data_IF_197421343567
#
_entry.id   IF_197421343567
#
_cell.length_a   1.000
_cell.length_b   1.000
_cell.length_c   1.000
_cell.angle_alpha   90.00
_cell.angle_beta   90.00
_cell.angle_gamma   90.00
#
_symmetry.space_group_name_H-M   'P 1'
#
loop_
_entity.id
_entity.type
_entity.pdbx_description
1 polymer ?
#
# COMPACT_ATOMS: atom_id res chain seq x y z
N UNK A 1 19.39 -0.87 -32.13
CA UNK A 1 18.42 -0.25 -30.85
C UNK A 1 16.78 -0.55 -30.95
N UNK A 2 16.97 -2.31 -29.85
CA UNK A 2 15.31 -2.78 -29.60
C UNK A 2 14.79 -2.13 -28.47
N UNK A 3 13.74 -1.55 -29.31
CA UNK A 3 12.62 -1.08 -28.49
C UNK A 3 12.00 -2.19 -27.62
N UNK A 4 12.57 -2.42 -26.13
CA UNK A 4 12.14 -3.62 -25.29
C UNK A 4 10.59 -2.94 -25.34
N UNK A 5 9.54 -3.78 -25.58
CA UNK A 5 7.92 -3.56 -25.20
C UNK A 5 7.80 -3.84 -23.81
N UNK A 6 7.57 -3.32 -22.80
CA UNK A 6 6.94 -3.51 -21.68
C UNK A 6 5.73 -4.38 -21.71
N UNK A 7 6.46 -5.27 -21.30
CA UNK A 7 5.44 -6.24 -21.20
C UNK A 7 4.05 -5.96 -20.19
N UNK A 8 3.04 -5.41 -20.36
CA UNK A 8 1.99 -5.15 -19.40
C UNK A 8 1.78 -6.34 -18.50
N UNK A 9 2.34 -6.81 -17.52
CA UNK A 9 1.20 -7.33 -16.69
C UNK A 9 0.01 -7.55 -16.31
N UNK A 10 -0.82 -7.64 -17.85
CA UNK A 10 -2.25 -7.42 -17.18
C UNK A 10 -2.77 -8.62 -16.25
N UNK A 11 -3.44 -8.16 -15.27
CA UNK A 11 -4.03 -8.79 -13.85
C UNK A 11 -5.43 -9.60 -14.52
N UNK A 12 -5.64 -10.90 -14.33
CA UNK A 12 -6.62 -11.78 -14.72
C UNK A 12 -7.83 -10.83 -15.30
N UNK A 13 -7.99 -9.59 -15.02
CA UNK A 13 -9.56 -9.01 -15.30
C UNK A 13 -9.67 -8.05 -16.28
N UNK A 14 -8.11 -7.85 -16.90
CA UNK A 14 -8.28 -6.58 -17.74
C UNK A 14 -7.54 -5.22 -16.87
N UNK A 15 -7.69 -5.24 -15.75
CA UNK A 15 -7.21 -4.13 -15.08
C UNK A 15 -5.71 -3.93 -14.82
N UNK A 16 -4.88 -2.88 -15.01
CA UNK A 16 -3.43 -2.63 -14.45
C UNK A 16 -2.78 -3.23 -12.78
N UNK A 17 -1.92 -4.33 -13.01
CA UNK A 17 -1.50 -4.21 -11.50
C UNK A 17 -1.30 -3.04 -11.32
N UNK A 18 -1.27 -2.85 -9.51
CA UNK A 18 -1.06 -1.72 -9.10
C UNK A 18 0.20 -2.07 -8.60
N UNK A 19 1.27 -0.63 -8.57
CA UNK A 19 2.36 -0.28 -8.73
C UNK A 19 3.23 0.31 -6.99
N UNK A 20 4.11 -0.18 -6.13
CA UNK A 20 4.58 0.43 -5.39
C UNK A 20 5.40 1.44 -5.60
N UNK A 21 5.08 2.62 -4.95
CA UNK A 21 6.68 3.44 -5.43
C UNK A 21 6.92 3.83 -3.91
N UNK A 22 8.25 3.95 -3.79
CA UNK A 22 8.82 4.52 -2.54
C UNK A 22 9.22 6.20 -2.09
N UNK A 23 9.33 6.67 -4.10
CA UNK A 23 9.96 8.39 -3.61
C UNK A 23 8.43 8.83 -4.79
N UNK A 24 8.46 10.02 -3.64
CA UNK A 24 7.39 11.11 -4.28
C UNK A 24 7.89 11.53 -5.67
N UNK A 25 7.27 11.17 -6.58
CA UNK A 25 7.87 11.62 -8.25
C UNK A 25 7.07 12.23 -8.80
N UNK A 26 7.51 13.19 -9.74
CA UNK A 26 6.71 13.75 -11.08
C UNK A 26 5.90 12.79 -11.57
N UNK A 27 4.16 12.62 -11.34
CA UNK A 27 3.79 11.97 -12.38
C UNK A 27 3.00 12.49 -13.30
N UNK A 28 2.78 11.21 -14.53
CA UNK A 28 1.89 11.62 -15.43
C UNK A 28 0.43 11.28 -15.12
N UNK A 29 -0.49 11.34 -15.80
CA UNK A 29 -1.82 10.78 -15.54
C UNK A 29 -2.47 9.74 -16.24
N UNK A 30 -1.66 9.21 -17.16
CA UNK A 30 -1.59 8.24 -18.29
C UNK A 30 -0.80 6.95 -17.28
N UNK A 31 -1.12 6.09 -16.70
CA UNK A 31 -0.39 4.79 -16.18
C UNK A 31 -0.91 4.07 -15.01
N UNK A 32 -0.20 2.83 -14.62
CA UNK A 32 -0.87 2.20 -13.69
C UNK A 32 -1.30 2.94 -12.38
N UNK A 33 -2.20 2.32 -11.59
CA UNK A 33 -2.55 2.45 -10.33
C UNK A 33 -1.24 2.49 -9.31
N UNK A 34 -1.22 3.56 -8.62
CA UNK A 34 -0.16 3.66 -7.39
C UNK A 34 -0.29 3.75 -5.85
N UNK A 35 0.73 3.05 -5.27
CA UNK A 35 0.78 2.75 -3.96
C UNK A 35 2.02 3.21 -3.12
N UNK A 36 1.59 4.49 -2.70
CA UNK A 36 2.99 5.37 -2.15
C UNK A 36 3.22 4.53 -0.57
N UNK A 37 4.26 3.67 -0.30
CA UNK A 37 5.15 3.12 0.67
C UNK A 37 6.98 3.64 1.02
N UNK A 38 6.85 5.02 1.27
CA UNK A 38 8.35 5.24 1.57
C UNK A 38 8.87 4.34 2.24
N UNK A 39 8.56 3.36 3.34
CA UNK A 39 9.19 2.88 4.16
C UNK A 39 9.99 1.78 3.33
N UNK A 40 10.00 1.15 1.83
CA UNK A 40 10.69 0.65 1.08
C UNK A 40 11.63 1.04 0.44
N UNK A 41 11.93 2.66 0.87
CA UNK A 41 13.08 3.49 -0.16
C UNK A 41 14.45 2.23 0.31
N UNK A 42 14.91 2.30 -0.66
CA UNK A 42 16.36 1.40 -0.69
C UNK A 42 16.42 0.00 -0.45
N UNK A 43 15.42 -0.26 -0.13
CA UNK A 43 15.03 -1.91 -0.06
C UNK A 43 15.09 -2.48 -1.22
N UNK A 44 15.53 -3.67 -1.74
CA UNK A 44 15.40 -4.57 -3.29
C UNK A 44 14.40 -5.03 -2.86
N UNK A 45 13.68 -4.88 -4.36
CA UNK A 45 12.36 -4.88 -4.57
C UNK A 45 11.80 -6.43 -4.67
N UNK A 46 12.39 -7.08 -4.71
CA UNK A 46 12.23 -8.83 -4.52
C UNK A 46 12.16 -9.01 -3.19
N UNK A 47 12.62 -8.42 -2.20
CA UNK A 47 12.17 -8.80 -0.76
C UNK A 47 11.74 -7.51 0.30
N UNK A 48 11.22 -7.03 -0.86
CA UNK A 48 10.58 -5.30 -0.20
C UNK A 48 9.68 -5.72 0.43
N UNK A 49 8.31 -6.60 0.23
CA UNK A 49 7.41 -6.98 0.84
C UNK A 49 7.60 -7.47 2.24
N UNK A 50 8.50 -8.96 2.28
CA UNK A 50 8.74 -9.62 3.23
C UNK A 50 9.60 -8.45 4.71
N UNK A 51 10.52 -7.46 3.89
CA UNK A 51 11.00 -6.46 4.85
C UNK A 51 10.23 -5.72 5.61
N UNK A 52 9.24 -5.22 4.98
CA UNK A 52 8.30 -3.92 5.16
C UNK A 52 7.50 -4.68 6.48
N UNK A 53 7.23 -5.90 6.68
CA UNK A 53 6.23 -6.68 7.52
C UNK A 53 7.24 -6.23 8.79
N UNK A 54 8.57 -6.38 9.00
CA UNK A 54 9.59 -6.73 9.74
C UNK A 54 9.51 -5.50 10.71
N UNK A 55 9.89 -5.82 12.50
CA UNK A 55 9.44 -4.62 13.15
C UNK A 55 11.16 -3.61 13.00
N UNK A 56 12.08 -3.65 12.11
CA UNK A 56 12.36 -2.45 11.43
C UNK A 56 12.64 -1.08 11.86
N UNK A 57 11.15 -0.47 11.33
CA UNK A 57 10.98 1.02 10.91
C UNK A 57 9.36 0.65 11.47
N UNK A 58 8.97 2.28 11.61
CA UNK A 58 7.49 2.83 12.04
C UNK A 58 7.09 3.29 10.40
N UNK A 59 6.68 2.65 10.20
CA UNK A 59 6.00 2.23 8.30
C UNK A 59 5.56 4.05 8.40
N UNK A 60 4.23 3.79 9.16
CA UNK A 60 3.70 4.96 9.40
C UNK A 60 3.76 6.18 9.96
N UNK A 61 5.34 6.54 10.64
CA UNK A 61 5.64 7.54 10.91
C UNK A 61 6.80 7.72 9.71
N UNK A 62 7.14 7.21 9.01
CA UNK A 62 8.33 6.99 7.34
C UNK A 62 7.34 7.86 7.09
N UNK A 63 6.05 7.31 6.19
CA UNK A 63 5.21 8.21 5.97
C UNK A 63 4.05 9.14 5.86
N UNK A 64 4.17 9.54 7.37
CA UNK A 64 3.58 10.77 7.54
C UNK A 64 5.24 11.88 7.65
N UNK A 65 6.41 11.51 7.67
CA UNK A 65 7.44 12.23 7.28
C UNK A 65 7.28 12.63 6.08
N UNK A 66 7.47 11.94 4.88
CA UNK A 66 7.25 12.09 3.38
C UNK A 66 5.61 12.48 3.01
N UNK A 67 4.78 12.88 3.55
CA UNK A 67 4.11 13.36 2.89
C UNK A 67 4.18 15.16 2.31
N UNK A 68 4.32 15.29 1.23
CA UNK A 68 4.10 16.84 1.12
C UNK A 68 3.10 17.20 2.07
N UNK A 69 3.72 18.61 2.34
CA UNK A 69 3.06 20.07 2.88
C UNK A 69 2.10 20.97 1.62
N UNK A 70 2.72 20.89 1.07
CA UNK A 70 1.81 21.52 -0.21
C UNK A 70 1.56 20.71 -1.75
N UNK A 71 0.72 20.36 -2.46
CA UNK A 71 0.62 19.65 -3.47
C UNK A 71 0.76 20.57 -4.89
N UNK A 72 1.77 20.38 -5.42
CA UNK A 72 2.39 21.00 -6.30
C UNK A 72 2.69 19.94 -7.34
N UNK A 73 2.40 18.53 -7.07
CA UNK A 73 2.62 17.95 -8.15
C UNK A 73 1.08 16.77 -7.76
N UNK A 74 0.84 16.13 -9.06
CA UNK A 74 0.13 14.92 -9.07
C UNK A 74 0.46 13.89 -7.78
N UNK A 75 -0.47 13.78 -6.65
CA UNK A 75 -0.51 12.63 -5.48
C UNK A 75 -0.47 11.52 -6.32
N UNK A 76 0.18 10.43 -5.62
CA UNK A 76 -0.43 8.89 -5.64
C UNK A 76 -1.55 8.58 -5.67
N UNK A 77 -2.14 7.83 -6.14
CA UNK A 77 -3.87 7.66 -6.01
C UNK A 77 -3.75 6.79 -4.35
N UNK A 78 -3.02 6.07 -4.06
CA UNK A 78 -3.34 5.47 -2.40
C UNK A 78 -1.92 5.16 -1.54
N UNK A 79 -1.82 5.62 -0.73
CA UNK A 79 -0.97 5.22 0.30
C UNK A 79 -1.15 3.92 1.26
N UNK A 80 0.37 3.15 1.52
CA UNK A 80 0.41 2.34 1.95
C UNK A 80 0.41 2.68 3.87
N UNK A 81 -0.71 1.82 4.29
CA UNK A 81 -0.63 2.15 5.39
C UNK A 81 -0.51 0.43 6.46
N UNK A 82 0.17 0.91 7.48
CA UNK A 82 0.43 -0.15 8.66
C UNK A 82 -1.34 -0.32 9.51
N UNK A 83 -2.65 -0.33 9.24
CA UNK A 83 -3.45 -0.24 10.06
C UNK A 83 -2.92 -1.22 11.31
N UNK A 84 -2.01 -2.49 11.57
CA UNK A 84 -1.93 -2.71 12.93
C UNK A 84 -1.18 -2.16 13.84
N UNK A 85 -0.88 -0.93 13.05
CA UNK A 85 -0.23 -0.29 14.50
C UNK A 85 -1.22 0.41 15.68
N UNK A 86 -0.56 0.03 16.79
CA UNK A 86 -0.95 0.34 17.64
C UNK A 86 -1.26 1.81 18.33
N UNK A 87 -0.14 2.35 18.00
CA UNK A 87 0.29 3.38 18.37
C UNK A 87 -0.30 5.27 17.69
N UNK A 88 -0.77 4.60 16.64
CA UNK A 88 -1.55 5.73 16.15
C UNK A 88 -3.48 5.84 15.85
N UNK A 89 -3.92 7.12 16.18
CA UNK A 89 -5.22 7.14 15.67
C UNK A 89 -5.29 6.84 14.21
N UNK A 90 -6.35 6.17 13.77
CA UNK A 90 -6.51 5.95 12.26
C UNK A 90 -7.25 7.22 11.71
N UNK A 91 -7.80 7.79 12.19
CA UNK A 91 -8.47 9.15 11.70
C UNK A 91 -7.74 10.44 11.74
N UNK A 92 -6.24 10.07 12.51
CA UNK A 92 -5.64 11.44 12.55
C UNK A 92 -4.44 11.04 11.17
N UNK A 93 -4.39 9.71 10.90
CA UNK A 93 -3.45 9.79 9.73
C UNK A 93 -3.98 9.51 8.25
N UNK A 94 -4.89 9.14 8.30
CA UNK A 94 -5.86 9.76 7.18
C UNK A 94 -6.05 10.73 7.04
N UNK A 95 -6.83 11.60 7.85
CA UNK A 95 -6.74 13.23 7.71
C UNK A 95 -5.63 13.88 7.52
N UNK A 96 -4.10 13.34 7.33
CA UNK A 96 -3.20 13.54 6.95
C UNK A 96 -2.84 13.25 5.40
N UNK A 97 -3.09 11.89 5.58
CA UNK A 97 -2.99 11.33 4.44
C UNK A 97 -4.07 12.21 2.85
N UNK A 98 -5.28 12.51 3.44
CA UNK A 98 -6.00 13.44 2.59
C UNK A 98 -5.08 14.77 2.56
N UNK A 99 -4.94 15.48 3.20
CA UNK A 99 -4.68 17.04 3.34
C UNK A 99 -2.94 16.93 2.44
N UNK A 100 -2.28 15.76 1.90
CA UNK A 100 -1.03 14.81 0.92
C UNK A 100 -2.10 15.18 -0.44
N UNK A 101 -3.32 15.03 -0.55
CA UNK A 101 -4.20 14.96 -1.72
C UNK A 101 -4.46 13.13 -2.56
N UNK A 102 -4.03 12.59 -1.46
CA UNK A 102 -3.79 11.03 -1.52
C UNK A 102 -5.26 10.41 -1.62
N UNK A 103 -6.34 10.07 -1.96
CA UNK A 103 -7.28 9.80 -2.33
C UNK A 103 -7.49 8.25 -1.72
N UNK A 104 -6.95 7.07 -1.86
CA UNK A 104 -7.17 5.75 -1.23
C UNK A 104 -6.38 5.29 -0.58
N UNK A 105 -6.59 4.28 0.23
CA UNK A 105 -5.97 3.57 1.35
C UNK A 105 -5.68 2.04 0.90
N UNK A 106 -4.27 1.60 1.67
CA UNK A 106 -3.93 0.34 1.16
C UNK A 106 -3.30 0.03 2.80
N UNK A 107 -4.22 -1.34 3.36
CA UNK A 107 -3.40 -2.18 4.65
C UNK A 107 -1.95 -2.78 3.86
N UNK A 108 -1.10 -1.83 3.74
CA UNK A 108 0.46 -2.36 3.20
C UNK A 108 1.34 -1.56 4.23
N UNK A 109 2.16 -2.02 5.05
CA UNK A 109 2.53 -3.92 5.19
C UNK A 109 1.27 -4.17 5.58
N UNK A 110 0.91 -5.71 5.55
CA UNK A 110 -0.22 -6.04 6.18
C UNK A 110 0.49 -7.70 6.97
N UNK A 111 -0.35 -7.96 7.84
CA UNK A 111 -0.11 -9.17 8.47
C UNK A 111 -0.35 -10.22 7.73
N UNK A 112 -0.76 -10.22 6.60
CA UNK A 112 -1.51 -11.56 5.63
C UNK A 112 -0.24 -12.33 4.85
N UNK A 113 1.10 -11.32 4.68
CA UNK A 113 2.70 -11.61 4.28
C UNK A 113 3.11 -12.45 5.05
N UNK A 114 2.37 -12.58 6.56
CA UNK A 114 2.71 -13.89 7.66
C UNK A 114 2.03 -15.18 7.70
N UNK A 115 0.91 -15.16 6.95
CA UNK A 115 0.44 -16.44 6.90
C UNK A 115 0.84 -17.74 6.48
N UNK A 116 1.02 -18.11 7.29
CA UNK A 116 1.69 -20.15 6.91
C UNK A 116 0.46 -20.86 7.07
N UNK A 117 0.72 -22.27 6.92
CA UNK A 117 -0.49 -22.97 6.82
C UNK A 117 -1.03 -23.12 7.74
N UNK A 118 -0.17 -22.59 9.03
CA UNK A 118 -1.36 -22.84 10.01
C UNK A 118 -2.14 -21.68 10.66
N UNK A 119 -3.25 -21.94 11.08
CA UNK A 119 -4.18 -20.61 11.67
C UNK A 119 -4.32 -19.82 12.81
N UNK A 120 -2.96 -18.89 12.93
CA UNK A 120 -2.84 -18.33 13.90
C UNK A 120 -4.32 -17.19 14.41
N UNK A 121 -4.74 -17.65 15.42
CA UNK A 121 -6.07 -16.70 15.72
C UNK A 121 -4.89 -15.19 16.12
N UNK A 122 -4.57 -14.54 16.77
CA UNK A 122 -3.57 -13.56 16.60
C UNK A 122 -3.60 -12.83 15.50
N UNK A 123 -2.94 -13.77 14.55
CA UNK A 123 -2.61 -13.00 13.42
C UNK A 123 -4.32 -12.84 12.58
N UNK A 124 -5.14 -13.83 12.20
CA UNK A 124 -6.44 -13.63 12.54
C UNK A 124 -7.06 -11.84 12.94
N UNK A 125 -6.97 -12.05 14.06
CA UNK A 125 -7.06 -10.64 15.24
C UNK A 125 -7.09 -9.11 14.44
N UNK A 126 -5.27 -9.51 14.28
CA UNK A 126 -4.63 -8.75 13.48
C UNK A 126 -5.14 -7.73 12.39
N UNK A 127 -5.26 -9.13 11.18
CA UNK A 127 -6.04 -8.80 10.13
C UNK A 127 -7.06 -8.29 10.16
N UNK A 128 -8.27 -8.64 11.35
CA UNK A 128 -9.38 -8.24 11.13
C UNK A 128 -9.32 -6.54 11.76
N UNK A 129 -8.52 -6.64 12.50
CA UNK A 129 -8.62 -5.33 12.82
C UNK A 129 -7.82 -4.25 11.81
N UNK A 130 -6.90 -4.93 10.69
CA UNK A 130 -6.86 -3.78 9.64
C UNK A 130 -8.43 -3.81 8.83
N UNK A 131 -8.96 -4.90 8.33
CA UNK A 131 -10.01 -4.49 7.87
C UNK A 131 -11.08 -3.64 8.37
N UNK A 132 -10.89 -3.51 9.43
CA UNK A 132 -12.17 -2.79 10.70
C UNK A 132 -11.67 -1.46 10.08
N UNK A 133 -9.97 -0.72 10.09
CA UNK A 133 -9.69 -0.08 9.78
C UNK A 133 -9.48 0.77 8.20
N UNK A 134 -10.05 -0.18 7.59
CA UNK A 134 -10.14 -0.04 5.90
C UNK A 134 -11.71 0.49 5.75
N UNK A 135 -12.73 -0.75 6.38
CA UNK A 135 -13.90 -0.21 6.73
C UNK A 135 -14.31 1.41 7.27
N UNK A 136 -13.77 2.01 8.30
CA UNK A 136 -12.82 3.31 8.87
C UNK A 136 -12.38 4.02 7.51
N UNK A 137 -11.91 3.92 6.57
CA UNK A 137 -11.17 4.45 6.18
C UNK A 137 -12.39 4.68 5.07
N UNK A 138 -13.16 4.02 4.33
CA UNK A 138 -14.63 4.39 3.21
C UNK A 138 -15.32 4.92 4.30
N UNK A 139 -15.71 5.01 5.11
CA UNK A 139 -16.34 5.96 5.84
C UNK A 139 -16.18 7.41 5.91
N UNK A 140 -15.04 7.38 5.84
CA UNK A 140 -14.34 9.11 6.16
C UNK A 140 -14.24 9.21 4.08
N UNK A 141 -14.42 8.67 3.49
CA UNK A 141 -14.55 8.54 1.90
C UNK A 141 -13.49 8.26 0.77
N UNK A 142 -12.56 7.67 1.28
CA UNK A 142 -11.69 6.66 1.10
C UNK A 142 -11.93 5.91 -0.32
N UNK A 143 -11.39 6.09 -1.05
CA UNK A 143 -10.90 4.62 -2.12
C UNK A 143 -9.92 3.22 -1.30
N UNK A 144 -10.61 2.14 -1.21
CA UNK A 144 -9.57 1.62 -0.74
C UNK A 144 -9.34 0.67 -1.64
N UNK A 145 -8.22 -0.47 -1.45
CA UNK A 145 -7.78 -1.79 -2.10
C UNK A 145 -7.45 -2.60 -0.86
N UNK A 146 -7.03 -4.02 -0.95
CA UNK A 146 -7.03 -4.86 0.18
C UNK A 146 -5.80 -5.65 -0.09
N UNK A 147 -5.08 -5.55 0.65
CA UNK A 147 -3.93 -6.89 0.54
C UNK A 147 -4.76 -7.70 1.35
N UNK A 148 -4.67 -9.09 0.93
CA UNK A 148 -5.11 -10.44 1.51
C UNK A 148 -5.19 -11.66 1.01
N UNK A 149 -5.63 -12.62 1.30
CA UNK A 149 -5.53 -13.92 0.62
C UNK A 149 -5.99 -14.85 -0.37
N UNK A 150 -7.68 -13.90 -0.59
CA UNK A 150 -8.81 -14.53 -0.96
C UNK A 150 -9.01 -13.36 -2.06
N UNK A 151 -8.63 -14.26 -3.55
CA UNK A 151 -8.31 -13.01 -4.86
C UNK A 151 -10.32 -13.03 -5.13
N UNK A 152 -11.35 -14.17 -4.88
CA UNK A 152 -12.60 -14.41 -5.38
C UNK A 152 -13.16 -13.11 -4.26
N UNK A 153 -12.98 -12.63 -3.24
CA UNK A 153 -13.41 -11.84 -2.69
C UNK A 153 -12.71 -10.04 -2.76
N UNK A 154 -12.03 -9.97 -3.74
CA UNK A 154 -11.54 -8.71 -4.02
C UNK A 154 -10.31 -8.17 -3.28
N UNK A 155 -9.62 -9.73 -2.60
CA UNK A 155 -8.12 -9.75 -2.28
C UNK A 155 -6.93 -9.80 -3.10
N UNK A 156 -5.84 -8.44 -3.29
CA UNK A 156 -5.02 -8.45 -4.13
C UNK A 156 -3.90 -9.08 -3.17
N UNK A 157 -3.20 -10.49 -3.06
CA UNK A 157 -2.59 -10.76 -2.49
C UNK A 157 -0.69 -10.37 -3.07
N UNK A 158 -0.02 -10.20 -2.19
CA UNK A 158 0.99 -9.08 -2.19
C UNK A 158 2.01 -9.68 -3.85
N UNK A 159 2.02 -10.69 -4.04
CA UNK A 159 2.66 -10.98 -4.72
C UNK A 159 1.92 -10.95 -6.53
N UNK A 160 1.19 -10.17 -6.69
CA UNK A 160 0.42 -8.86 -7.32
C UNK A 160 0.42 -8.05 -7.59
N UNK A 161 1.54 -7.56 -6.68
CA UNK A 161 2.28 -5.91 -6.95
C UNK A 161 3.09 -5.77 -7.74
N UNK A 162 3.69 -4.83 -8.54
CA UNK A 162 4.49 -4.88 -8.45
C UNK A 162 5.04 -3.24 -7.75
N UNK A 163 6.50 -3.46 -8.01
CA UNK A 163 7.45 -2.68 -7.26
C UNK A 163 8.64 -1.83 -7.88
N UNK A 164 8.43 -0.77 -7.17
CA UNK A 164 9.51 0.36 -8.36
C UNK A 164 9.99 0.91 -7.13
N UNK A 165 11.35 0.77 -6.69
CA UNK A 165 12.40 1.20 -5.20
C UNK A 165 13.05 2.15 -6.21
N UNK A 166 13.51 2.76 -5.86
CA UNK A 166 14.64 3.57 -6.05
C UNK A 166 15.94 3.65 -4.97
#
# INVERSE_FOLDING_TARGET
MQKRREARSVGKNGQSVPVVVATWSKLSQAGPCRIYCPCLKGLPAELAAHLAILPIHDANGVLLRELPRETEHLAPEFAAVCLSDPFRRAEMLFAAIRAAGIRGIVNFPSVTTLFGSDRDDNLRKLYRRELDHLDLAKTMGFEVLRIGVDVANGDFPVNQLEFLLD
#
